data_IF_063991128303
#
_entry.id   IF_063991128303
#
_cell.length_a   1.000
_cell.length_b   1.000
_cell.length_c   1.000
_cell.angle_alpha   90.00
_cell.angle_beta   90.00
_cell.angle_gamma   90.00
#
_symmetry.space_group_name_H-M   'P 1'
#
loop_
_entity.id
_entity.type
_entity.pdbx_description
1 polymer ?
#
# COMPACT_ATOMS: atom_id res chain seq x y z
N UNK A 1 -16.26 1.20 -33.00
CA UNK A 1 -16.92 2.50 -31.88
C UNK A 1 -18.63 1.66 -31.92
N UNK A 2 -19.56 2.20 -32.11
CA UNK A 2 -20.45 1.35 -32.30
C UNK A 2 -21.48 0.39 -32.78
N UNK A 3 -20.61 -0.01 -33.64
CA UNK A 3 -21.17 -1.19 -34.56
C UNK A 3 -20.33 -2.49 -35.28
N UNK A 4 -18.88 -2.01 -35.03
CA UNK A 4 -17.88 -3.24 -35.01
C UNK A 4 -17.95 -4.51 -33.96
N UNK A 5 -18.55 -5.38 -34.01
CA UNK A 5 -18.30 -6.48 -33.36
C UNK A 5 -16.71 -7.46 -33.49
N UNK A 6 -15.58 -7.50 -33.16
CA UNK A 6 -14.92 -8.00 -33.07
C UNK A 6 -14.90 -9.24 -32.39
N UNK A 7 -14.93 -10.49 -32.80
CA UNK A 7 -14.39 -12.08 -32.37
C UNK A 7 -13.71 -12.62 -32.24
N UNK A 8 -12.74 -12.62 -30.92
CA UNK A 8 -11.42 -13.01 -30.94
C UNK A 8 -11.63 -14.33 -30.27
N UNK A 9 -10.68 -15.03 -30.99
CA UNK A 9 -10.71 -16.88 -30.40
C UNK A 9 -9.45 -17.28 -29.90
N UNK A 10 -9.49 -17.70 -28.88
CA UNK A 10 -8.39 -17.64 -28.06
C UNK A 10 -8.04 -19.50 -27.25
N UNK A 11 -6.57 -20.07 -27.03
CA UNK A 11 -7.01 -21.09 -25.77
C UNK A 11 -7.26 -20.99 -24.70
N UNK A 12 -6.52 -19.42 -24.50
CA UNK A 12 -6.19 -18.66 -23.08
C UNK A 12 -6.56 -17.30 -22.95
N UNK A 13 -7.58 -16.72 -22.33
CA UNK A 13 -7.70 -15.40 -22.42
C UNK A 13 -6.94 -15.28 -21.01
N UNK A 14 -6.03 -13.99 -20.75
CA UNK A 14 -5.19 -13.49 -19.68
C UNK A 14 -6.02 -11.99 -19.55
N UNK A 15 -6.47 -11.75 -18.05
CA UNK A 15 -6.72 -10.38 -18.04
C UNK A 15 -5.60 -9.83 -17.02
N UNK A 16 -4.71 -8.80 -17.62
CA UNK A 16 -4.03 -8.60 -16.92
C UNK A 16 -4.20 -6.88 -16.93
N UNK A 17 -5.43 -6.41 -16.52
CA UNK A 17 -5.86 -4.77 -16.38
C UNK A 17 -5.71 -3.78 -14.89
N UNK A 18 -5.17 -4.59 -14.52
CA UNK A 18 -4.64 -4.00 -13.01
C UNK A 18 -5.54 -4.04 -12.13
N UNK A 19 -5.44 -3.91 -10.69
CA UNK A 19 -5.87 -3.81 -9.32
C UNK A 19 -7.32 -3.18 -9.21
N UNK A 20 -8.02 -2.18 -10.18
CA UNK A 20 -9.32 -2.29 -10.17
C UNK A 20 -9.94 -1.99 -11.71
N UNK A 21 -9.38 -2.73 -12.59
CA UNK A 21 -10.11 -2.92 -13.59
C UNK A 21 -9.86 -4.62 -13.66
N UNK A 22 -9.36 -5.03 -13.63
CA UNK A 22 -9.69 -6.64 -13.58
C UNK A 22 -10.94 -6.84 -12.65
N UNK A 23 -11.25 -6.61 -11.96
CA UNK A 23 -12.46 -6.77 -10.74
C UNK A 23 -13.96 -5.80 -11.83
N UNK A 24 -13.25 -4.68 -12.17
CA UNK A 24 -14.56 -3.95 -12.94
C UNK A 24 -15.22 -5.13 -14.38
N UNK A 25 -13.96 -5.31 -14.80
CA UNK A 25 -14.35 -6.29 -16.20
C UNK A 25 -15.04 -7.25 -15.73
N UNK A 26 -14.58 -8.20 -14.54
CA UNK A 26 -15.28 -9.39 -14.30
C UNK A 26 -16.92 -9.24 -13.57
N UNK A 27 -17.06 -7.71 -13.19
CA UNK A 27 -18.11 -7.47 -12.10
C UNK A 27 -19.28 -7.56 -13.73
N UNK A 28 -18.59 -6.92 -14.50
CA UNK A 28 -19.55 -6.68 -15.67
C UNK A 28 -20.11 -7.35 -16.69
N UNK A 29 -19.14 -8.58 -16.54
CA UNK A 29 -19.21 -10.02 -17.46
C UNK A 29 -20.38 -10.51 -16.83
N UNK A 30 -19.88 -10.49 -15.55
CA UNK A 30 -20.92 -11.18 -14.74
C UNK A 30 -22.65 -11.01 -14.27
N UNK A 31 -22.47 -9.59 -14.31
CA UNK A 31 -23.83 -8.35 -14.23
C UNK A 31 -24.78 -8.81 -15.56
N UNK A 32 -23.91 -9.11 -16.95
CA UNK A 32 -24.44 -9.28 -18.20
C UNK A 32 -24.65 -11.15 -18.75
N UNK A 33 -24.17 -11.95 -18.24
CA UNK A 33 -23.91 -13.39 -18.45
C UNK A 33 -23.54 -13.85 -16.72
N UNK A 34 -24.61 -13.93 -15.93
CA UNK A 34 -24.45 -14.80 -14.84
C UNK A 34 -24.48 -16.07 -14.93
N UNK A 35 -23.15 -17.32 -13.91
CA UNK A 35 -23.05 -17.86 -14.50
C UNK A 35 -22.36 -18.42 -15.55
N UNK A 36 -22.39 -17.64 -16.76
CA UNK A 36 -21.64 -18.12 -18.26
C UNK A 36 -20.24 -18.74 -18.52
N UNK A 37 -19.87 -17.85 -17.88
CA UNK A 37 -18.10 -17.44 -17.91
C UNK A 37 -17.11 -18.59 -16.74
N UNK A 38 -17.67 -18.13 -16.02
CA UNK A 38 -17.04 -18.61 -14.15
C UNK A 38 -18.57 -19.39 -13.67
N UNK A 39 -18.13 -19.47 -11.71
CA UNK A 39 -19.13 -19.61 -11.22
C UNK A 39 -19.95 -18.44 -10.59
N UNK A 40 -20.99 -18.73 -10.22
CA UNK A 40 -22.28 -17.86 -9.97
C UNK A 40 -21.68 -17.44 -8.57
N UNK A 41 -21.55 -15.93 -7.67
CA UNK A 41 -21.26 -15.42 -6.39
C UNK A 41 -19.88 -16.39 -6.08
N UNK A 42 -18.89 -15.79 -7.09
CA UNK A 42 -17.74 -15.40 -6.44
C UNK A 42 -17.34 -14.21 -5.87
N UNK A 43 -16.84 -14.02 -4.90
CA UNK A 43 -16.30 -12.60 -3.90
C UNK A 43 -15.50 -11.09 -5.49
N UNK A 44 -16.11 -11.58 -6.40
CA UNK A 44 -15.31 -10.68 -7.25
C UNK A 44 -15.41 -9.13 -6.67
N UNK A 45 -14.34 -8.57 -6.84
CA UNK A 45 -14.12 -6.86 -6.49
C UNK A 45 -13.93 -6.76 -4.43
N UNK A 46 -14.27 -7.88 -3.97
CA UNK A 46 -14.16 -7.47 -2.59
C UNK A 46 -12.56 -7.67 -2.15
N UNK A 47 -12.52 -7.80 -0.94
CA UNK A 47 -10.85 -7.84 0.03
C UNK A 47 -9.71 -7.00 -1.33
N UNK A 48 -10.63 -5.98 -1.44
CA UNK A 48 -9.69 -4.39 -2.25
C UNK A 48 -8.73 -4.13 -1.18
N UNK A 49 -7.38 -4.02 -1.54
CA UNK A 49 -6.49 -3.03 -0.65
C UNK A 49 -5.79 -1.99 -1.34
N UNK A 50 -4.93 -1.32 -0.44
CA UNK A 50 -4.19 -0.22 -0.98
C UNK A 50 -3.11 -0.25 0.53
N UNK A 51 -1.79 0.27 0.23
CA UNK A 51 -1.45 0.92 1.36
C UNK A 51 -1.71 2.01 2.13
N UNK A 52 -2.07 1.73 3.23
CA UNK A 52 -2.10 3.14 3.76
C UNK A 52 -1.50 3.97 3.98
N UNK A 53 -0.44 5.23 3.41
CA UNK A 53 0.32 6.02 2.93
C UNK A 53 0.68 6.83 3.61
N UNK A 54 1.17 7.80 4.82
CA UNK A 54 1.21 9.21 5.62
C UNK A 54 2.74 9.39 6.30
N UNK A 55 2.79 10.92 6.31
CA UNK A 55 3.38 11.38 7.13
C UNK A 55 3.48 10.91 8.49
N UNK A 56 3.95 10.54 9.44
CA UNK A 56 3.66 10.21 10.91
C UNK A 56 4.00 11.00 11.58
N UNK A 57 5.04 12.31 11.64
CA UNK A 57 5.80 13.29 12.28
C UNK A 57 6.89 13.20 11.66
N UNK A 58 8.04 13.96 12.29
CA UNK A 58 9.02 14.41 12.33
C UNK A 58 9.96 13.98 13.38
N UNK A 59 11.56 13.28 12.79
CA UNK A 59 12.33 12.39 13.14
C UNK A 59 13.71 13.67 13.53
N UNK A 60 14.59 13.51 14.28
CA UNK A 60 15.70 14.06 14.88
C UNK A 60 16.69 12.46 15.24
N UNK A 61 17.58 12.49 13.88
CA UNK A 61 18.20 11.46 13.79
C UNK A 61 19.75 11.89 14.30
N UNK A 62 20.46 11.06 14.41
CA UNK A 62 21.93 10.64 14.55
C UNK A 62 22.35 10.25 13.26
N UNK A 63 22.85 10.66 12.58
CA UNK A 63 22.99 9.86 11.17
C UNK A 63 24.07 9.08 10.80
N UNK A 64 25.34 9.03 12.28
CA UNK A 64 26.57 8.13 12.27
C UNK A 64 25.98 6.90 12.77
N UNK A 65 24.29 6.36 13.55
CA UNK A 65 23.58 5.54 14.47
C UNK A 65 22.80 5.20 13.57
N UNK A 66 22.05 5.51 12.75
CA UNK A 66 20.55 5.94 11.79
C UNK A 66 20.93 6.07 10.30
N UNK A 67 20.72 5.36 9.17
CA UNK A 67 20.90 5.41 7.72
C UNK A 67 19.38 6.36 7.46
N UNK A 68 19.33 7.18 6.57
CA UNK A 68 17.93 7.11 6.03
C UNK A 68 17.49 6.32 5.00
N UNK A 69 17.03 5.35 5.49
CA UNK A 69 16.66 4.27 4.76
C UNK A 69 15.28 3.72 5.17
N UNK A 70 14.94 2.78 4.77
CA UNK A 70 13.34 1.68 4.97
C UNK A 70 13.88 0.95 6.37
N UNK A 71 12.99 0.97 7.35
CA UNK A 71 12.83 -0.12 8.40
C UNK A 71 12.00 -0.76 8.41
N UNK A 72 11.78 -1.53 9.03
CA UNK A 72 10.57 -2.69 9.19
C UNK A 72 10.68 -3.29 10.55
N UNK A 73 9.84 -3.51 11.11
CA UNK A 73 9.94 -4.88 12.11
C UNK A 73 10.12 -6.18 11.56
N UNK A 74 10.88 -6.97 12.33
CA UNK A 74 10.84 -8.25 12.16
C UNK A 74 9.71 -8.97 12.55
N UNK A 75 9.16 -10.10 11.27
CA UNK A 75 8.18 -10.98 11.70
C UNK A 75 8.30 -11.76 12.84
N UNK A 76 9.46 -11.87 13.96
CA UNK A 76 8.89 -12.17 14.88
C UNK A 76 8.43 -11.19 16.20
N UNK A 77 8.51 -10.31 15.56
CA UNK A 77 7.95 -8.71 16.82
C UNK A 77 6.79 -8.70 16.19
N UNK A 78 6.00 -8.62 14.29
CA UNK A 78 4.91 -8.31 14.16
C UNK A 78 4.05 -9.15 14.66
N UNK A 79 4.30 -10.71 15.06
CA UNK A 79 3.56 -11.68 15.57
C UNK A 79 3.80 -11.27 17.21
N UNK A 80 4.25 -11.50 17.81
CA UNK A 80 4.01 -11.14 19.22
C UNK A 80 3.30 -9.69 19.40
N UNK A 81 3.35 -8.57 18.79
CA UNK A 81 2.67 -7.84 18.84
C UNK A 81 0.97 -7.76 18.69
N UNK A 82 1.12 -8.89 17.70
CA UNK A 82 -0.36 -9.23 17.05
C UNK A 82 -0.97 -8.06 15.94
N UNK A 83 -0.04 -7.98 15.22
CA UNK A 83 0.04 -6.63 13.81
C UNK A 83 -0.01 -7.23 12.73
N UNK A 84 0.13 -6.11 12.00
CA UNK A 84 -0.25 -6.27 9.92
C UNK A 84 1.67 -5.86 9.99
N UNK A 85 1.85 -6.38 8.60
CA UNK A 85 3.84 -5.55 8.53
C UNK A 85 3.46 -3.74 8.26
N UNK A 86 4.67 -3.12 8.51
CA UNK A 86 4.51 -1.86 8.39
C UNK A 86 6.28 -1.56 8.41
N UNK A 87 6.28 -0.37 7.39
CA UNK A 87 7.53 -0.27 6.77
C UNK A 87 8.31 1.36 7.11
N UNK A 88 8.54 1.78 7.72
CA UNK A 88 9.32 3.28 7.78
C UNK A 88 10.11 4.10 6.75
N UNK A 89 10.42 5.16 6.30
CA UNK A 89 10.86 5.70 5.88
C UNK A 89 11.52 6.80 6.42
N UNK A 90 12.05 7.14 6.13
CA UNK A 90 13.34 8.69 7.35
C UNK A 90 14.06 9.32 5.90
N UNK A 91 13.20 10.70 5.62
CA UNK A 91 13.24 11.00 4.81
C UNK A 91 13.84 12.58 4.78
N UNK A 92 15.59 12.83 4.69
CA UNK A 92 15.94 14.09 4.93
C UNK A 92 15.06 15.37 4.61
N UNK A 93 15.26 16.28 5.42
CA UNK A 93 14.71 17.54 4.76
C UNK A 93 15.86 18.28 4.06
N UNK A 94 14.93 18.34 2.38
CA UNK A 94 15.64 18.86 1.31
C UNK A 94 15.58 20.28 1.98
N UNK A 95 15.95 20.88 2.41
CA UNK A 95 15.27 22.33 2.23
C UNK A 95 16.32 23.41 2.20
N UNK A 96 17.71 22.62 1.63
CA UNK A 96 18.86 23.47 1.70
C UNK A 96 19.66 23.57 0.26
N UNK A 97 19.26 24.78 -0.32
CA UNK A 97 19.54 25.66 -1.61
C UNK A 97 21.22 25.78 -1.20
N UNK A 98 22.13 25.48 -1.14
CA UNK A 98 23.57 26.10 -0.89
C UNK A 98 24.76 24.89 -0.11
N UNK A 99 26.35 25.14 -0.45
CA UNK A 99 26.86 23.72 0.12
C UNK A 99 26.69 24.29 1.64
N UNK A 100 26.70 25.64 1.99
CA UNK A 100 27.02 26.03 3.44
C UNK A 100 25.95 25.94 4.39
N UNK A 101 24.81 25.96 3.77
CA UNK A 101 23.69 25.69 4.67
C UNK A 101 23.66 23.99 4.77
N UNK A 102 24.30 23.47 3.89
CA UNK A 102 24.09 21.82 4.52
C UNK A 102 25.17 21.54 5.56
N UNK A 103 26.13 21.99 4.80
CA UNK A 103 27.52 22.03 6.37
C UNK A 103 26.77 22.42 7.95
N UNK A 104 25.87 23.67 8.13
CA UNK A 104 25.77 24.29 8.96
C UNK A 104 24.68 23.50 9.43
N UNK A 105 24.05 22.89 9.00
CA UNK A 105 23.07 21.53 9.13
C UNK A 105 23.49 20.49 9.80
N UNK A 106 24.56 19.64 8.72
CA UNK A 106 25.45 18.81 9.89
C UNK A 106 25.71 18.92 10.87
N UNK A 107 26.54 20.25 10.67
CA UNK A 107 27.67 20.37 12.06
C UNK A 107 26.43 20.57 13.27
N UNK A 108 25.03 21.28 13.09
CA UNK A 108 23.82 21.37 14.00
C UNK A 108 23.34 20.08 14.75
N UNK A 109 23.69 19.36 13.69
CA UNK A 109 22.87 17.66 13.74
C UNK A 109 23.95 17.23 14.99
N UNK A 110 24.94 17.39 14.57
CA UNK A 110 26.40 16.90 15.15
C UNK A 110 26.36 17.00 16.92
N UNK A 111 26.04 18.45 16.97
CA UNK A 111 26.13 19.41 18.50
C UNK A 111 24.43 19.73 18.53
N UNK A 112 23.77 18.92 18.86
CA UNK A 112 22.48 19.28 19.61
C UNK A 112 22.54 20.86 20.24
N UNK A 113 23.23 20.66 21.45
CA UNK A 113 23.11 22.04 22.18
C UNK A 113 23.67 23.15 21.88
N UNK A 114 24.93 22.92 20.70
CA UNK A 114 24.92 24.14 19.78
C UNK A 114 23.65 25.01 18.89
N UNK A 115 23.55 23.75 18.64
CA UNK A 115 21.95 23.51 18.03
C UNK A 115 20.79 24.70 18.24
N UNK A 116 20.44 24.26 19.60
CA UNK A 116 19.15 24.56 20.74
C UNK A 116 19.82 26.29 20.86
N UNK A 117 21.17 26.97 21.02
CA UNK A 117 21.69 27.96 21.26
C UNK A 117 21.80 29.27 20.28
N UNK A 118 22.02 27.81 18.87
CA UNK A 118 21.56 29.02 17.96
C UNK A 118 20.40 29.37 17.01
N UNK A 119 19.66 28.20 17.41
CA UNK A 119 17.75 28.59 17.02
C UNK A 119 17.63 29.69 18.02
N UNK A 120 17.92 29.64 18.65
CA UNK A 120 17.59 30.78 20.36
C UNK A 120 17.87 31.91 20.02
N UNK A 121 19.17 32.17 19.09
CA UNK A 121 19.79 33.57 19.02
C UNK A 121 19.24 33.88 17.30
N UNK A 122 18.65 33.23 16.66
CA UNK A 122 18.67 33.27 15.17
C UNK A 122 16.74 33.58 15.20
N UNK A 123 15.87 32.62 15.77
CA UNK A 123 14.60 32.68 15.73
C UNK A 123 14.20 31.62 14.57
N UNK A 124 15.06 31.33 13.89
CA UNK A 124 15.00 30.56 12.90
C UNK A 124 15.09 29.22 13.03
N UNK A 125 13.46 28.43 13.07
CA UNK A 125 13.01 26.65 13.46
C UNK A 125 13.42 26.01 12.42
N UNK A 126 13.99 26.93 11.37
CA UNK A 126 14.60 25.82 9.77
C UNK A 126 15.89 25.07 9.69
N UNK A 127 16.75 24.99 11.05
CA UNK A 127 17.92 24.89 11.06
C UNK A 127 18.17 23.51 11.40
N UNK A 128 17.05 22.81 12.22
CA UNK A 128 17.14 21.72 12.87
C UNK A 128 17.10 20.66 12.25
N UNK A 129 18.20 19.92 12.70
CA UNK A 129 18.37 17.94 12.30
C UNK A 129 17.06 17.59 12.14
N UNK A 130 16.33 18.22 11.24
CA UNK A 130 14.55 17.67 10.50
C UNK A 130 14.95 16.17 9.66
N UNK A 131 14.60 15.07 10.43
CA UNK A 131 13.96 14.36 9.06
C UNK A 131 12.38 13.92 8.90
N UNK A 132 11.86 13.88 7.78
CA UNK A 132 10.51 13.48 7.65
C UNK A 132 10.34 11.90 8.09
N UNK A 133 9.32 11.57 9.33
CA UNK A 133 9.41 10.20 9.17
C UNK A 133 7.78 10.00 8.80
N UNK A 134 7.98 8.86 7.34
CA UNK A 134 6.90 8.37 7.34
C UNK A 134 6.67 6.95 7.03
N UNK A 135 5.33 6.36 7.04
CA UNK A 135 5.08 5.20 7.26
C UNK A 135 4.00 4.36 6.01
N UNK A 136 4.66 3.22 5.66
CA UNK A 136 3.55 2.63 4.47
C UNK A 136 3.01 1.10 5.29
N UNK A 137 1.71 0.99 5.25
CA UNK A 137 1.45 -0.44 6.22
C UNK A 137 0.62 -1.36 5.48
N UNK A 138 0.97 -2.41 5.57
CA UNK A 138 -0.25 -3.42 5.17
C UNK A 138 -1.88 -3.15 5.69
N UNK A 139 -2.62 -3.21 4.72
CA UNK A 139 -4.20 -3.15 5.10
C UNK A 139 -4.53 -4.33 5.52
N UNK A 140 -5.17 -5.16 6.17
CA UNK A 140 -6.07 -5.75 6.27
C UNK A 140 -7.18 -6.34 5.36
N UNK A 141 -7.06 -7.61 4.84
CA UNK A 141 -8.21 -7.78 3.81
C UNK A 141 -9.31 -7.61 4.60
N UNK A 142 -10.41 -6.90 4.06
CA UNK A 142 -11.92 -7.01 4.60
C UNK A 142 -12.60 -6.96 3.17
N UNK A 143 -13.57 -7.72 3.40
CA UNK A 143 -14.78 -8.33 2.40
C UNK A 143 -15.72 -7.14 1.99
N UNK A 144 -15.41 -5.99 2.90
CA UNK A 144 -16.29 -4.63 2.78
C UNK A 144 -15.56 -3.63 2.06
N UNK A 145 -13.97 -3.82 2.18
CA UNK A 145 -13.73 -2.83 0.84
C UNK A 145 -13.64 -3.62 -0.65
N UNK A 146 -14.40 -3.18 -1.14
CA UNK A 146 -14.69 -3.84 -1.99
C UNK A 146 -15.20 -2.23 -3.76
N UNK A 147 -14.44 -2.98 -4.47
CA UNK A 147 -14.91 -2.57 -5.66
C UNK A 147 -16.37 -2.96 -6.69
N UNK A 148 -16.92 -1.86 -6.44
CA UNK A 148 -18.47 -2.53 -7.41
C UNK A 148 -18.70 -1.72 -8.48
N UNK A 149 -19.60 -2.06 -9.68
CA UNK A 149 -20.31 -1.04 -10.55
C UNK A 149 -20.76 -0.32 -9.92
N UNK A 150 -21.00 1.14 -10.39
CA UNK A 150 -21.84 2.50 -10.32
C UNK A 150 -22.89 2.62 -11.30
N UNK A 151 -23.78 3.67 -10.96
CA UNK A 151 -24.78 3.99 -12.17
C UNK A 151 -24.10 4.79 -13.27
N UNK A 152 -23.03 5.14 -13.29
CA UNK A 152 -22.69 6.16 -14.02
C UNK A 152 -22.08 5.10 -15.27
N UNK A 153 -21.77 5.61 -16.67
CA UNK A 153 -21.02 4.38 -17.54
C UNK A 153 -19.77 5.53 -17.94
N UNK A 154 -19.06 4.96 -18.48
CA UNK A 154 -17.71 5.57 -19.26
C UNK A 154 -18.33 5.78 -21.16
N UNK A 155 -17.22 6.35 -21.38
CA UNK A 155 -18.07 6.53 -22.91
C UNK A 155 -17.97 5.25 -24.01
N UNK A 156 -17.46 4.14 -23.33
CA UNK A 156 -18.46 2.94 -24.09
C UNK A 156 -19.23 2.10 -23.65
N UNK A 157 -19.88 2.81 -22.45
CA UNK A 157 -21.76 2.02 -22.18
C UNK A 157 -20.99 1.39 -20.99
N UNK A 158 -19.35 1.35 -20.13
CA UNK A 158 -19.29 0.07 -19.13
C UNK A 158 -19.51 0.98 -17.91
N UNK A 159 -20.01 0.36 -16.94
CA UNK A 159 -20.40 1.32 -15.66
C UNK A 159 -19.14 1.38 -15.02
N UNK A 160 -18.69 2.92 -14.61
CA UNK A 160 -17.79 3.13 -13.97
C UNK A 160 -18.01 2.33 -12.32
N UNK A 161 -16.46 2.56 -11.77
CA UNK A 161 -16.58 1.73 -10.48
C UNK A 161 -16.62 3.05 -9.31
N UNK A 162 -17.54 2.06 -8.41
CA UNK A 162 -17.33 3.15 -7.20
C UNK A 162 -16.75 2.07 -6.03
N UNK A 163 -15.83 2.51 -5.00
CA UNK A 163 -14.63 1.57 -3.94
C UNK A 163 -15.25 2.22 -2.87
N UNK A 164 -15.87 1.02 -2.07
CA UNK A 164 -15.67 1.45 -0.50
C UNK A 164 -14.43 0.67 -0.08
N UNK A 165 -13.70 1.67 0.55
CA UNK A 165 -12.55 1.65 1.24
C UNK A 165 -12.23 2.27 2.47
N UNK A 166 -11.96 1.34 3.30
CA UNK A 166 -11.78 1.86 5.17
C UNK A 166 -10.62 1.28 5.45
N UNK A 167 -10.04 2.17 6.17
CA UNK A 167 -8.89 1.59 7.24
C UNK A 167 -9.86 1.12 8.45
N UNK A 168 -9.77 -0.09 8.94
CA UNK A 168 -9.91 -0.79 10.21
C UNK A 168 -9.50 -0.46 11.02
N UNK A 169 -9.38 -1.16 12.10
CA UNK A 169 -8.98 -0.78 13.81
C UNK A 169 -7.31 -1.73 13.37
N UNK A 170 -7.48 -2.83 13.29
CA UNK A 170 -5.91 -3.64 13.14
C UNK A 170 -5.08 -2.74 12.25
N UNK A 171 -5.57 -2.08 11.04
CA UNK A 171 -4.93 -1.28 10.44
C UNK A 171 -3.90 -0.04 11.05
N UNK A 172 -5.18 0.78 12.46
CA UNK A 172 -4.32 1.91 12.84
C UNK A 172 -3.86 1.13 13.87
N UNK A 173 -3.94 -0.02 14.62
CA UNK A 173 -3.38 -0.48 15.89
C UNK A 173 -1.12 -1.28 15.30
N UNK A 174 -1.63 -1.72 14.00
CA UNK A 174 -0.15 -1.95 13.56
C UNK A 174 0.57 -0.36 12.81
N UNK A 175 -0.06 0.80 12.84
CA UNK A 175 0.69 1.51 12.73
C UNK A 175 1.37 2.05 14.16
N UNK A 176 0.61 2.31 15.01
CA UNK A 176 0.96 2.37 16.16
C UNK A 176 1.57 1.61 17.21
N UNK A 177 1.27 0.55 17.21
CA UNK A 177 2.44 -0.24 17.86
C UNK A 177 4.07 -0.38 17.52
N UNK A 178 3.74 -0.59 15.97
CA UNK A 178 5.09 -0.33 14.96
C UNK A 178 5.99 0.68 15.11
N UNK A 179 5.13 1.81 15.44
CA UNK A 179 6.34 3.37 15.74
C UNK A 179 6.58 3.48 16.78
N UNK A 180 6.44 2.65 18.16
CA UNK A 180 6.22 2.62 19.50
C UNK A 180 7.38 1.85 19.81
N UNK A 181 7.38 0.48 18.79
CA UNK A 181 8.81 -0.45 19.54
C UNK A 181 9.78 0.15 18.40
N UNK A 182 9.58 1.50 16.80
CA UNK A 182 10.86 1.74 15.88
C UNK A 182 11.24 2.72 17.19
N UNK A 183 10.20 3.79 17.97
CA UNK A 183 11.31 4.91 18.79
C UNK A 183 11.97 3.79 19.97
N UNK A 184 11.18 2.70 20.83
CA UNK A 184 12.09 2.39 21.78
C UNK A 184 13.58 1.79 21.61
N UNK A 185 13.26 1.55 20.12
CA UNK A 185 14.88 0.92 19.75
C UNK A 185 15.42 2.29 19.10
N UNK A 186 14.83 3.47 18.27
CA UNK A 186 15.84 4.37 18.10
C UNK A 186 16.59 5.29 19.59
N UNK A 187 15.91 5.37 20.90
CA UNK A 187 16.26 5.52 22.14
C UNK A 187 17.65 4.65 22.82
N UNK A 188 17.11 3.62 22.38
CA UNK A 188 17.93 2.28 23.04
C UNK A 188 19.27 2.61 22.26
N UNK A 189 19.50 2.80 20.80
CA UNK A 189 20.95 2.85 20.16
C UNK A 189 21.23 4.85 20.53
N UNK A 190 20.14 5.16 21.07
CA UNK A 190 20.66 6.88 21.42
C UNK A 190 20.74 7.11 19.63
N UNK A 191 19.68 6.80 18.94
CA UNK A 191 20.22 6.95 17.78
C UNK A 191 18.90 8.29 17.21
N UNK A 192 18.21 8.87 17.80
CA UNK A 192 17.26 10.11 17.63
C UNK A 192 15.95 10.03 18.47
N UNK A 193 15.03 10.55 18.12
CA UNK A 193 13.57 10.83 19.12
C UNK A 193 12.48 11.18 17.44
N UNK A 194 11.52 10.59 17.48
CA UNK A 194 10.15 10.77 16.49
C UNK A 194 9.29 11.82 17.57
N UNK A 195 8.60 12.83 16.78
CA UNK A 195 7.65 13.80 17.28
C UNK A 195 6.85 13.62 16.39
N UNK A 196 5.27 13.19 16.48
CA UNK A 196 4.49 12.41 16.12
C UNK A 196 3.59 13.45 16.07
N UNK A 197 2.70 13.34 14.69
CA UNK A 197 1.45 14.10 14.50
C UNK A 197 0.56 13.84 15.07
N UNK A 198 0.03 15.11 15.64
CA UNK A 198 -1.43 14.65 16.26
C UNK A 198 -2.10 13.61 16.41
N UNK A 199 -2.67 13.64 15.05
CA UNK A 199 -3.66 12.28 14.83
C UNK A 199 -2.75 10.85 15.10
N UNK A 200 -1.65 10.89 15.22
CA UNK A 200 -1.03 9.66 15.89
C UNK A 200 -1.26 9.40 17.14
N UNK A 201 -1.46 10.21 17.85
CA UNK A 201 -1.96 10.09 19.28
C UNK A 201 -2.78 10.42 19.90
N UNK A 202 -4.05 10.63 19.04
CA UNK A 202 -5.07 10.73 19.01
C UNK A 202 -6.16 9.32 18.16
N UNK A 203 -7.19 9.37 18.70
CA UNK A 203 -8.41 8.68 18.27
C UNK A 203 -9.35 8.80 16.72
N UNK A 204 -8.75 10.62 16.75
CA UNK A 204 -9.18 11.15 15.59
C UNK A 204 -8.88 10.29 14.49
N UNK A 205 -9.93 10.46 13.55
CA UNK A 205 -9.64 9.93 11.86
C UNK A 205 -8.20 10.27 11.25
N UNK A 206 -7.77 9.55 10.48
CA UNK A 206 -6.76 9.23 9.21
C UNK A 206 -7.02 10.79 8.41
N UNK A 207 -5.69 11.60 8.84
CA UNK A 207 -6.23 12.91 7.89
C UNK A 207 -6.58 12.78 6.28
N UNK A 208 -7.03 13.82 5.79
CA UNK A 208 -7.58 13.22 4.30
C UNK A 208 -6.68 14.18 3.40
N UNK A 209 -6.19 15.17 3.95
CA UNK A 209 -5.24 15.52 2.65
C UNK A 209 -3.58 15.63 2.70
N UNK A 210 -3.30 14.47 3.82
CA UNK A 210 -2.59 14.12 4.24
C UNK A 210 -1.64 12.44 3.60
N UNK A 211 -2.53 12.23 2.99
CA UNK A 211 -2.56 10.42 2.37
C UNK A 211 -1.44 10.29 1.07
N UNK A 212 0.00 9.83 1.52
CA UNK A 212 0.48 10.16 0.27
C UNK A 212 -0.12 8.22 -0.13
N UNK A 213 -1.05 8.81 -1.78
CA UNK A 213 -1.28 7.44 -2.57
C UNK A 213 -0.17 6.65 -3.06
N UNK A 214 -0.27 5.38 -2.94
CA UNK A 214 0.38 4.19 -3.03
C UNK A 214 0.67 3.97 -4.57
N UNK A 215 -1.13 4.16 -4.68
CA UNK A 215 -1.32 3.80 -5.66
C UNK A 215 -0.93 2.07 -6.02
N UNK A 216 -0.97 1.63 -4.73
CA UNK A 216 -1.26 0.26 -5.19
C UNK A 216 -2.36 -0.89 -4.64
N UNK A 217 -3.03 -0.59 -5.58
CA UNK A 217 -4.09 -1.80 -5.84
C UNK A 217 -4.26 -2.91 -5.93
N UNK A 218 -4.59 -3.22 -4.80
CA UNK A 218 -4.38 -5.03 -4.97
C UNK A 218 -5.82 -5.31 -4.05
N UNK A 219 -5.91 -7.10 -4.43
CA UNK A 219 -7.03 -7.90 -3.77
C UNK A 219 -8.25 -7.64 -4.80
N UNK A 220 -9.38 -7.54 -4.81
CA UNK A 220 -10.58 -7.35 -5.71
C UNK A 220 -10.68 -8.71 -6.53
N UNK A 221 -10.04 -9.55 -7.22
CA UNK A 221 -9.62 -10.72 -8.12
C UNK A 221 -8.79 -11.98 -6.87
N UNK A 222 -8.84 -12.14 -5.65
CA UNK A 222 -8.01 -12.32 -4.56
C UNK A 222 -8.24 -13.72 -5.24
N UNK A 223 -6.64 -14.39 -4.94
CA UNK A 223 -6.79 -15.57 -5.11
C UNK A 223 -6.61 -16.77 -3.97
N UNK A 224 -7.64 -18.02 -3.97
CA UNK A 224 -7.45 -18.74 -2.95
C UNK A 224 -8.13 -19.72 -2.76
N UNK A 225 -8.08 -21.04 -2.00
CA UNK A 225 -7.80 -22.30 -2.07
C UNK A 225 -9.70 -22.35 -2.50
N UNK A 226 -10.53 -21.81 -2.08
CA UNK A 226 -12.11 -21.56 -2.11
C UNK A 226 -12.48 -20.77 -3.50
N UNK A 227 -13.71 -21.23 -3.51
CA UNK A 227 -14.23 -20.29 -5.03
C UNK A 227 -15.10 -19.10 -3.38
N UNK A 228 -15.20 -19.57 -2.52
CA UNK A 228 -16.48 -18.93 -1.79
C UNK A 228 -15.73 -17.62 -0.98
N UNK A 229 -14.06 -17.65 -1.01
CA UNK A 229 -13.38 -16.56 -0.66
C UNK A 229 -12.31 -15.99 -1.40
N UNK A 230 -12.14 -16.57 -2.68
CA UNK A 230 -11.07 -16.23 -3.49
C UNK A 230 -11.88 -16.11 -5.09
N UNK A 231 -11.37 -15.50 -6.11
CA UNK A 231 -12.13 -15.44 -7.33
C UNK A 231 -11.20 -16.52 -8.35
N UNK A 232 -9.41 -16.35 -8.04
CA UNK A 232 -8.65 -17.14 -8.78
C UNK A 232 -8.26 -18.06 -7.97
N UNK A 233 -8.13 -19.20 -8.56
CA UNK A 233 -7.15 -21.03 -7.92
C UNK A 233 -5.88 -20.15 -8.06
N UNK A 234 -4.70 -21.55 -7.34
CA UNK A 234 -3.22 -21.41 -7.09
C UNK A 234 -2.72 -20.48 -8.67
N UNK A 235 -3.28 -21.17 -9.87
CA UNK A 235 -2.20 -21.06 -11.41
C UNK A 235 -3.25 -19.49 -11.71
N UNK A 236 -4.02 -18.77 -10.79
CA UNK A 236 -4.38 -17.48 -11.01
C UNK A 236 -5.88 -18.06 -12.16
N UNK A 237 -6.46 -19.07 -12.60
CA UNK A 237 -7.22 -19.55 -13.26
C UNK A 237 -8.46 -18.62 -12.54
N UNK A 238 -9.86 -18.68 -13.02
CA UNK A 238 -10.84 -18.04 -12.53
C UNK A 238 -11.49 -19.27 -12.15
N UNK A 239 -12.29 -19.09 -10.85
CA UNK A 239 -12.89 -20.58 -10.89
C UNK A 239 -13.97 -20.81 -11.94
N UNK A 240 -15.00 -21.98 -12.25
CA UNK A 240 -15.87 -22.15 -12.96
C UNK A 240 -15.53 -22.23 -14.53
N UNK A 241 -14.03 -21.04 -14.83
CA UNK A 241 -13.94 -20.57 -16.16
C UNK A 241 -12.82 -21.71 -16.82
N UNK A 242 -13.35 -22.07 -17.93
CA UNK A 242 -12.86 -23.06 -18.68
C UNK A 242 -11.24 -23.17 -18.92
N UNK A 243 -10.78 -21.77 -19.07
CA UNK A 243 -9.56 -20.75 -19.89
C UNK A 243 -9.45 -19.37 -19.81
N UNK A 244 -9.81 -18.63 -18.22
CA UNK A 244 -10.13 -17.34 -18.35
C UNK A 244 -8.59 -17.49 -17.19
N UNK A 245 -7.92 -16.58 -17.02
CA UNK A 245 -6.79 -16.23 -15.78
C UNK A 245 -6.92 -14.72 -15.90
N UNK A 246 -5.75 -14.24 -14.86
CA UNK A 246 -5.92 -12.74 -14.36
C UNK A 246 -4.38 -13.05 -14.00
N UNK A 247 -3.82 -11.72 -14.17
CA UNK A 247 -2.80 -10.85 -13.64
C UNK A 247 -2.68 -10.32 -13.50
N UNK A 248 -1.88 -10.10 -12.65
CA UNK A 248 -1.25 -8.56 -11.65
C UNK A 248 -2.05 -8.55 -10.16
N UNK A 249 -1.93 -7.25 -9.76
CA UNK A 249 -1.86 -7.23 -8.18
C UNK A 249 -3.56 -7.51 -7.80
N UNK A 250 -4.03 -7.39 -8.38
CA UNK A 250 -5.42 -7.87 -7.78
C UNK A 250 -5.71 -9.35 -7.55
N UNK A 251 -4.80 -10.61 -7.63
CA UNK A 251 -4.80 -11.68 -7.19
C UNK A 251 -4.03 -11.55 -5.33
N UNK A 252 -3.87 -10.72 -5.43
CA UNK A 252 -3.13 -10.67 -4.24
C UNK A 252 -3.73 -10.95 -2.73
N UNK A 253 -3.45 -12.11 -2.21
CA UNK A 253 -4.09 -12.30 -0.50
C UNK A 253 -4.10 -11.31 0.38
N UNK A 254 -2.79 -11.19 0.34
CA UNK A 254 -2.37 -9.90 1.73
C UNK A 254 -1.12 -8.75 0.42
N UNK A 255 -1.22 -7.81 1.34
CA UNK A 255 -0.33 -6.39 0.83
C UNK A 255 0.96 -6.37 1.36
N UNK A 256 1.14 -6.72 2.40
CA UNK A 256 2.52 -6.48 3.30
C UNK A 256 2.43 -4.91 2.90
N UNK A 257 3.72 -4.30 2.71
CA UNK A 257 4.18 -2.70 3.16
C UNK A 257 4.95 -2.33 1.72
N UNK A 258 5.87 -3.44 0.87
CA UNK A 258 6.35 -3.28 0.12
C UNK A 258 5.94 -2.87 -1.41
N UNK A 259 6.57 -1.71 -2.62
CA UNK A 259 6.15 -2.22 -3.34
C UNK A 259 5.57 -3.34 -3.85
N UNK A 260 4.23 -3.41 -4.92
CA UNK A 260 3.39 -4.57 -5.84
C UNK A 260 4.51 -4.95 -6.72
N UNK A 261 4.94 -4.44 -7.26
CA UNK A 261 5.55 -4.76 -8.69
C UNK A 261 6.40 -6.19 -8.70
N UNK A 262 7.44 -5.71 -7.75
CA UNK A 262 8.24 -7.74 -7.71
C UNK A 262 7.45 -8.57 -7.64
N UNK A 263 6.36 -8.74 -6.98
CA UNK A 263 5.43 -10.28 -6.67
C UNK A 263 4.65 -10.08 -8.40
N UNK A 264 4.08 -8.77 -8.82
CA UNK A 264 3.40 -9.12 -10.08
C UNK A 264 4.25 -9.56 -10.98
N UNK A 265 5.51 -9.00 -11.32
CA UNK A 265 6.10 -10.02 -11.93
C UNK A 265 6.65 -11.47 -12.31
N UNK A 266 7.12 -11.88 -10.76
CA UNK A 266 6.87 -12.87 -10.32
C UNK A 266 5.63 -13.72 -10.94
N UNK A 267 3.82 -13.32 -10.29
CA UNK A 267 3.00 -13.89 -10.52
C UNK A 267 3.15 -13.88 -12.30
N UNK A 268 3.23 -13.46 -12.97
CA UNK A 268 3.00 -13.24 -14.37
C UNK A 268 3.98 -14.07 -14.87
N UNK A 269 5.29 -14.11 -14.62
CA UNK A 269 6.17 -15.47 -14.80
C UNK A 269 5.81 -16.60 -14.71
N UNK A 270 5.26 -16.53 -13.21
CA UNK A 270 4.90 -17.86 -12.94
C UNK A 270 3.73 -18.29 -13.85
N UNK A 271 2.63 -17.52 -14.17
CA UNK A 271 1.34 -17.78 -14.80
C UNK A 271 1.77 -18.40 -16.48
N UNK A 272 2.97 -17.34 -17.07
CA UNK A 272 3.37 -18.01 -18.29
C UNK A 272 4.16 -19.18 -18.12
N UNK A 273 4.39 -19.75 -17.14
CA UNK A 273 5.66 -21.02 -17.68
C UNK A 273 4.32 -21.78 -16.86
N UNK A 274 3.22 -21.75 -16.60
CA UNK A 274 1.89 -22.67 -16.00
C UNK A 274 1.22 -22.58 -17.40
N UNK A 275 0.99 -21.77 -18.32
CA UNK A 275 0.35 -21.65 -19.52
C UNK A 275 1.44 -22.13 -20.96
N UNK A 276 2.78 -22.66 -20.55
CA UNK A 276 3.60 -22.85 -21.48
C UNK A 276 3.82 -24.51 -21.79
N UNK A 277 3.40 -25.33 -20.47
CA UNK A 277 3.45 -26.61 -20.01
C UNK A 277 1.83 -27.16 -20.39
#
# INVERSE_FOLDING_TARGET
YKENKLTLRAINFIFALGGIENSRFLLWIDKNHPGVFFDEKLPIGKYWMEHPHFTLGRALIDNRKVSHNYYSLTDKAQKKLNILNCGFRIERLEDTKGLTKALIQDLLCIAPKLGKKFVELTGKNQYLCGAIFRAAWEQSPDKFNAVRLGNETDRFGIPKVELNWKKNKIDRQTIKKSVFEFNEWLMKIDGGRIKLDQWMMTEKDYPTDDELGGHHHMGGTRMHKSNSLGVVDANCKVFGSENLYIAGSSIFTTGGHNNPTLPIVQFALRLANHLAT
#
